data_IF_534259580243
#
_entry.id   IF_534259580243
#
_cell.length_a   1.000
_cell.length_b   1.000
_cell.length_c   1.000
_cell.angle_alpha   90.00
_cell.angle_beta   90.00
_cell.angle_gamma   90.00
#
_symmetry.space_group_name_H-M   'P 1'
#
loop_
_entity.id
_entity.type
_entity.pdbx_description
1 polymer ?
#
# COMPACT_ATOMS: atom_id res chain seq x y z
N UNK A 1 -28.95 -33.42 27.66
CA UNK A 1 -29.12 -32.03 26.71
C UNK A 1 -30.10 -31.09 27.57
N UNK A 2 -29.08 -30.13 28.12
CA UNK A 2 -30.18 -29.66 28.80
C UNK A 2 -31.00 -28.45 27.99
N UNK A 3 -31.88 -28.50 27.96
CA UNK A 3 -32.99 -27.18 27.41
C UNK A 3 -32.41 -25.85 27.81
N UNK A 4 -31.82 -25.17 26.56
CA UNK A 4 -31.40 -23.68 26.60
C UNK A 4 -32.53 -22.86 26.92
N UNK A 5 -32.53 -21.85 27.89
CA UNK A 5 -33.53 -21.23 28.49
C UNK A 5 -34.20 -19.86 27.22
N UNK A 6 -35.22 -19.57 26.61
CA UNK A 6 -35.70 -18.65 25.89
C UNK A 6 -34.57 -17.45 26.13
N UNK A 7 -34.02 -16.69 27.02
CA UNK A 7 -33.26 -15.93 27.44
C UNK A 7 -31.98 -16.14 26.95
N UNK A 8 -31.21 -17.28 27.19
CA UNK A 8 -30.03 -18.03 26.93
C UNK A 8 -30.41 -17.74 25.11
N UNK A 9 -30.86 -18.37 24.77
CA UNK A 9 -30.62 -18.33 23.33
C UNK A 9 -31.27 -17.24 22.65
N UNK A 10 -32.02 -15.84 23.24
CA UNK A 10 -32.26 -14.38 22.96
C UNK A 10 -30.35 -14.03 23.25
N UNK A 11 -29.66 -14.07 24.31
CA UNK A 11 -28.37 -13.48 24.30
C UNK A 11 -27.03 -14.08 23.10
N UNK A 12 -27.78 -15.36 22.72
CA UNK A 12 -26.81 -15.79 21.92
C UNK A 12 -26.95 -15.61 20.43
N UNK A 13 -28.08 -15.23 20.22
CA UNK A 13 -28.55 -14.54 18.87
C UNK A 13 -27.77 -12.95 18.82
N UNK A 14 -28.10 -12.25 19.69
CA UNK A 14 -27.88 -10.80 20.11
C UNK A 14 -26.45 -10.95 20.32
N UNK A 15 -25.45 -12.02 20.33
CA UNK A 15 -24.37 -11.75 20.49
C UNK A 15 -24.17 -12.15 19.20
N UNK A 16 -24.58 -13.03 18.14
CA UNK A 16 -24.31 -13.22 17.30
C UNK A 16 -24.16 -12.43 16.05
N UNK A 17 -25.60 -11.30 15.83
CA UNK A 17 -25.58 -10.45 15.61
C UNK A 17 -24.34 -9.13 15.38
N UNK A 18 -24.41 -9.06 16.81
CA UNK A 18 -23.11 -8.14 17.55
C UNK A 18 -21.24 -8.42 16.72
N UNK A 19 -21.51 -9.97 16.17
CA UNK A 19 -20.23 -10.27 15.90
C UNK A 19 -20.08 -10.33 14.50
N UNK A 20 -21.69 -10.27 13.69
CA UNK A 20 -21.27 -10.12 12.57
C UNK A 20 -21.47 -8.94 12.24
N UNK A 21 -22.16 -7.91 12.70
CA UNK A 21 -22.15 -6.04 12.28
C UNK A 21 -20.16 -6.19 12.53
N UNK A 22 -19.57 -6.83 13.42
CA UNK A 22 -18.24 -6.51 13.58
C UNK A 22 -17.92 -6.81 12.26
N UNK A 23 -17.87 -8.32 12.11
CA UNK A 23 -17.22 -8.39 10.41
C UNK A 23 -17.60 -8.05 9.73
N UNK A 24 -18.34 -7.14 9.21
CA UNK A 24 -18.97 -6.07 8.31
C UNK A 24 -18.31 -5.14 7.99
N UNK A 25 -17.96 -4.33 9.59
CA UNK A 25 -17.03 -3.04 9.93
C UNK A 25 -15.58 -3.53 9.42
N UNK A 26 -14.98 -4.82 9.92
CA UNK A 26 -13.75 -5.16 9.43
C UNK A 26 -13.84 -5.63 8.10
N UNK A 27 -14.49 -6.07 7.46
CA UNK A 27 -14.60 -6.03 5.78
C UNK A 27 -14.27 -4.72 5.27
N UNK A 28 -15.37 -3.66 5.42
CA UNK A 28 -15.95 -2.67 4.92
C UNK A 28 -13.94 -1.97 5.09
N UNK A 29 -13.47 -1.93 6.27
CA UNK A 29 -12.16 -1.41 6.34
C UNK A 29 -10.98 -2.24 5.83
N UNK A 30 -10.85 -3.47 5.47
CA UNK A 30 -10.11 -4.02 4.75
C UNK A 30 -10.50 -3.62 3.33
N UNK A 31 -11.40 -3.81 2.51
CA UNK A 31 -11.69 -3.17 1.60
C UNK A 31 -11.68 -1.81 1.40
N UNK A 32 -11.32 -0.57 1.62
CA UNK A 32 -11.32 0.76 1.90
C UNK A 32 -9.67 0.95 1.65
N UNK A 33 -8.86 0.10 1.81
CA UNK A 33 -7.54 0.41 2.44
C UNK A 33 -6.90 -0.50 1.31
N UNK A 34 -6.32 0.36 0.25
CA UNK A 34 -5.70 -0.16 -1.12
C UNK A 34 -3.80 -0.11 -0.38
N UNK A 35 -3.77 0.47 0.35
CA UNK A 35 -1.82 0.15 0.81
C UNK A 35 -1.82 -0.75 1.37
N UNK A 36 -0.50 -2.29 0.95
CA UNK A 36 -0.15 -3.00 1.66
C UNK A 36 0.07 -2.84 3.24
N UNK A 37 1.07 -2.61 3.62
CA UNK A 37 1.34 -2.35 4.75
C UNK A 37 0.34 -1.82 5.95
N UNK A 38 -0.32 -0.78 4.88
CA UNK A 38 -1.75 -0.07 6.36
C UNK A 38 -2.88 -1.72 6.47
N UNK A 39 -3.12 -2.30 5.37
CA UNK A 39 -3.95 -3.32 5.16
C UNK A 39 -3.85 -4.40 6.28
N UNK A 40 -2.11 -4.85 5.67
CA UNK A 40 -1.55 -5.92 7.31
C UNK A 40 -1.83 -5.55 8.47
N UNK A 41 -1.29 -4.06 9.16
CA UNK A 41 -1.47 -3.56 10.30
C UNK A 41 -3.41 -3.45 10.62
N UNK A 42 -4.14 -3.44 9.93
CA UNK A 42 -5.60 -3.86 10.05
C UNK A 42 -5.96 -5.20 10.41
N UNK A 43 -5.62 -5.31 9.51
CA UNK A 43 -5.64 -7.05 10.16
C UNK A 43 -5.02 -7.36 11.33
N UNK A 44 -4.17 -7.35 11.55
CA UNK A 44 -3.25 -8.03 12.49
C UNK A 44 -4.38 -7.11 14.02
N UNK A 45 -4.71 -5.99 13.78
CA UNK A 45 -5.00 -5.32 15.24
C UNK A 45 -6.57 -5.49 14.84
N UNK A 46 -7.35 -5.95 14.20
CA UNK A 46 -8.41 -6.67 13.98
C UNK A 46 -8.56 -8.03 14.78
N UNK A 47 -7.47 -8.81 14.95
CA UNK A 47 -7.23 -9.72 15.02
C UNK A 47 -6.91 -9.93 16.45
N UNK A 48 -6.18 -8.98 16.82
CA UNK A 48 -5.29 -8.84 18.35
C UNK A 48 -6.81 -8.30 19.04
N UNK A 49 -7.56 -7.50 18.58
CA UNK A 49 -8.54 -7.25 19.16
C UNK A 49 -9.86 -8.25 19.73
N UNK A 50 -10.14 -8.69 18.84
CA UNK A 50 -11.44 -9.70 19.16
C UNK A 50 -10.74 -10.91 19.43
N UNK A 51 -9.17 -11.45 19.42
CA UNK A 51 -9.35 -12.64 19.82
C UNK A 51 -8.43 -12.43 21.68
N UNK A 52 -8.44 -11.43 21.67
CA UNK A 52 -7.80 -10.48 23.00
C UNK A 52 -6.46 -10.87 23.47
N UNK A 53 -5.20 -10.65 22.82
CA UNK A 53 -3.98 -11.10 22.53
C UNK A 53 -3.05 -9.85 22.43
N UNK A 54 -2.17 -10.01 23.20
CA UNK A 54 -1.09 -9.09 23.60
C UNK A 54 -0.20 -8.62 22.32
N UNK A 55 -0.23 -9.30 21.48
CA UNK A 55 0.90 -9.37 20.47
C UNK A 55 0.24 -10.29 19.31
N UNK A 56 0.67 -10.07 17.69
CA UNK A 56 -0.14 -10.82 16.86
C UNK A 56 1.33 -10.38 15.71
N UNK A 57 1.28 -11.28 14.66
CA UNK A 57 2.29 -10.83 13.25
C UNK A 57 1.72 -11.87 12.37
N UNK A 58 1.75 -10.93 10.87
CA UNK A 58 1.73 -12.01 9.73
C UNK A 58 2.62 -12.09 9.06
N UNK A 59 2.93 -13.42 8.61
CA UNK A 59 3.98 -13.48 7.16
C UNK A 59 2.94 -13.79 5.92
N UNK A 60 3.69 -12.84 4.67
CA UNK A 60 2.96 -12.51 3.80
C UNK A 60 3.84 -13.49 2.12
N UNK A 61 3.48 -14.27 1.64
CA UNK A 61 3.90 -14.42 0.34
C UNK A 61 4.50 -13.25 -0.38
N UNK A 62 5.88 -13.34 -0.67
CA UNK A 62 6.73 -12.25 -1.10
C UNK A 62 6.36 -12.15 -2.93
N UNK A 63 5.38 -11.68 -3.32
CA UNK A 63 5.04 -11.02 -4.39
C UNK A 63 5.88 -11.29 -5.42
N UNK A 64 7.00 -10.93 -5.73
CA UNK A 64 8.43 -10.89 -6.38
C UNK A 64 9.41 -12.47 -6.45
N UNK A 65 9.16 -12.94 -5.03
CA UNK A 65 9.63 -14.10 -4.77
C UNK A 65 9.14 -14.92 -4.68
N UNK A 66 7.85 -15.70 -5.06
CA UNK A 66 7.16 -16.80 -4.25
C UNK A 66 7.28 -17.91 -3.97
N UNK A 67 8.52 -17.95 -2.85
CA UNK A 67 9.55 -19.04 -2.39
C UNK A 67 9.09 -18.87 -1.24
N UNK A 68 9.26 -17.53 -0.73
CA UNK A 68 9.02 -17.37 0.83
C UNK A 68 7.65 -16.87 1.41
N UNK A 69 7.50 -17.28 2.07
CA UNK A 69 6.74 -16.06 3.66
C UNK A 69 7.69 -15.21 4.34
N UNK A 70 7.84 -13.89 4.57
CA UNK A 70 8.33 -13.01 5.13
C UNK A 70 7.20 -12.45 6.07
N UNK A 71 7.82 -12.03 6.95
CA UNK A 71 7.08 -11.48 8.44
C UNK A 71 7.18 -9.68 7.98
N UNK A 72 5.59 -9.39 7.93
CA UNK A 72 5.84 -7.94 7.88
C UNK A 72 4.80 -7.37 8.81
N UNK A 73 5.49 -7.48 9.95
CA UNK A 73 4.81 -6.51 11.12
C UNK A 73 5.73 -5.48 11.35
N UNK A 74 5.93 -3.96 11.57
CA UNK A 74 6.51 -2.94 12.27
C UNK A 74 6.52 -3.34 14.20
N UNK A 75 5.46 -3.79 14.13
CA UNK A 75 4.87 -3.82 15.51
C UNK A 75 5.25 -4.87 16.29
N UNK A 76 5.53 -6.54 15.91
CA UNK A 76 5.94 -7.36 16.64
C UNK A 76 7.39 -6.91 17.52
N UNK A 77 6.98 -7.08 19.13
CA UNK A 77 7.95 -6.83 20.10
C UNK A 77 9.52 -7.77 19.70
N UNK A 78 9.70 -8.23 18.87
CA UNK A 78 10.95 -8.23 18.43
C UNK A 78 12.24 -7.44 18.34
N UNK A 79 12.79 -7.66 18.93
CA UNK A 79 14.38 -6.53 19.16
C UNK A 79 14.93 -7.01 17.72
N UNK A 80 14.86 -5.51 17.44
CA UNK A 80 15.59 -5.38 16.15
C UNK A 80 17.12 -5.92 16.32
N UNK A 81 17.44 -6.37 16.89
CA UNK A 81 18.76 -6.56 17.31
C UNK A 81 19.47 -8.07 16.97
N UNK A 82 18.35 -8.69 16.71
CA UNK A 82 18.62 -10.45 16.62
C UNK A 82 19.54 -10.74 14.70
N UNK A 83 19.18 -9.54 14.00
CA UNK A 83 19.86 -10.13 12.64
C UNK A 83 19.06 -11.47 11.97
N UNK A 84 17.86 -12.04 12.71
CA UNK A 84 17.08 -13.48 11.81
C UNK A 84 16.42 -13.09 11.06
N UNK A 85 16.65 -13.38 10.13
CA UNK A 85 15.17 -12.89 8.32
C UNK A 85 14.43 -14.16 8.63
N UNK A 86 12.76 -13.94 9.68
CA UNK A 86 11.68 -14.45 9.86
C UNK A 86 10.97 -14.71 8.43
N UNK A 87 11.41 -16.09 8.01
CA UNK A 87 11.18 -16.23 6.41
C UNK A 87 10.57 -17.67 6.84
N UNK A 88 9.25 -18.33 6.42
CA UNK A 88 8.79 -19.55 6.17
C UNK A 88 8.97 -19.88 4.57
N UNK A 89 9.85 -21.23 4.07
CA UNK A 89 9.90 -21.55 3.13
C UNK A 89 8.45 -21.96 2.21
N UNK A 90 7.58 -21.66 0.95
CA UNK A 90 6.63 -22.09 0.16
C UNK A 90 6.14 -23.52 0.66
N UNK A 91 7.34 -23.97 0.81
CA UNK A 91 7.51 -25.40 0.78
C UNK A 91 7.78 -26.38 1.95
N UNK A 92 7.78 -25.18 2.74
CA UNK A 92 8.14 -25.56 4.15
C UNK A 92 7.04 -26.83 4.96
N UNK A 93 6.95 -28.08 5.61
CA UNK A 93 6.44 -29.05 6.21
C UNK A 93 5.26 -27.99 6.62
N UNK A 94 5.39 -27.38 7.93
CA UNK A 94 4.22 -26.41 7.98
C UNK A 94 3.12 -25.74 7.06
N UNK A 95 3.95 -25.20 6.26
CA UNK A 95 2.75 -24.99 5.40
C UNK A 95 2.02 -25.78 4.29
N UNK A 96 2.56 -27.13 4.49
CA UNK A 96 1.64 -28.15 3.83
C UNK A 96 0.20 -28.85 5.12
N UNK A 97 1.14 -28.47 6.44
CA UNK A 97 -0.02 -28.95 7.58
C UNK A 97 -1.12 -27.94 7.27
N UNK A 98 -0.69 -26.62 7.31
CA UNK A 98 -1.78 -25.73 7.54
C UNK A 98 -2.82 -25.55 6.33
N UNK A 99 -2.27 -25.77 5.05
CA UNK A 99 -3.18 -26.18 3.96
C UNK A 99 -3.86 -27.01 3.77
N UNK A 100 -3.58 -28.41 4.26
CA UNK A 100 -4.81 -29.53 4.94
C UNK A 100 -5.81 -29.29 5.59
N UNK A 101 -5.01 -28.84 6.78
CA UNK A 101 -5.85 -28.31 7.71
C UNK A 101 -6.93 -27.34 7.89
N UNK A 102 -6.42 -25.98 6.91
CA UNK A 102 -7.43 -25.11 6.76
C UNK A 102 -8.15 -24.53 7.99
N UNK A 103 -7.85 -24.55 9.09
CA UNK A 103 -8.16 -23.95 10.60
C UNK A 103 -7.04 -23.23 11.06
N UNK A 104 -7.40 -22.89 12.29
CA UNK A 104 -6.92 -22.67 13.04
C UNK A 104 -6.14 -23.76 14.20
N UNK A 105 -5.15 -23.69 14.13
CA UNK A 105 -3.66 -24.45 15.05
C UNK A 105 -3.11 -24.06 16.08
N UNK A 106 -3.30 -24.73 17.07
CA UNK A 106 -1.92 -24.47 18.17
C UNK A 106 -0.96 -24.80 17.69
N UNK A 107 0.31 -23.97 18.49
CA UNK A 107 1.89 -24.58 17.93
C UNK A 107 2.32 -25.88 18.46
N UNK A 108 2.11 -26.50 19.28
CA UNK A 108 2.14 -27.75 19.71
C UNK A 108 1.45 -28.97 18.56
N UNK A 109 0.42 -28.67 18.45
CA UNK A 109 -0.15 -29.36 17.14
C UNK A 109 0.82 -29.31 15.88
N UNK A 110 0.87 -28.03 15.37
CA UNK A 110 1.67 -27.52 14.34
C UNK A 110 3.15 -28.68 14.76
N UNK A 111 4.06 -28.35 15.57
CA UNK A 111 5.18 -29.34 16.09
C UNK A 111 5.03 -30.44 15.60
N UNK A 112 4.09 -31.21 16.10
CA UNK A 112 3.90 -32.37 16.02
C UNK A 112 3.35 -32.88 14.40
N UNK A 113 3.05 -32.53 13.81
CA UNK A 113 2.56 -32.66 12.79
C UNK A 113 3.80 -32.10 11.38
N UNK A 114 4.55 -31.47 11.56
CA UNK A 114 5.64 -30.80 10.67
C UNK A 114 7.12 -31.04 11.76
N UNK A 115 7.99 -32.19 12.58
CA UNK A 115 8.80 -32.25 13.16
C UNK A 115 9.94 -32.10 12.57
N UNK A 116 10.44 -30.77 12.95
CA UNK A 116 11.96 -30.69 12.87
C UNK A 116 12.06 -30.05 11.45
N UNK A 117 11.17 -28.98 11.80
CA UNK A 117 11.53 -27.46 10.56
C UNK A 117 11.74 -26.72 10.83
N UNK A 118 13.30 -26.32 9.88
CA UNK A 118 13.34 -24.70 10.44
C UNK A 118 12.39 -23.58 10.93
N UNK A 119 11.17 -23.76 9.97
CA UNK A 119 10.15 -23.20 10.55
C UNK A 119 9.36 -23.28 11.62
N UNK A 120 9.12 -24.29 12.16
CA UNK A 120 8.49 -24.92 13.44
C UNK A 120 9.93 -24.01 14.37
N UNK A 121 10.98 -24.07 14.26
CA UNK A 121 11.83 -23.62 15.49
C UNK A 121 12.14 -22.41 15.38
N UNK A 122 11.85 -21.72 14.18
CA UNK A 122 11.70 -20.52 14.24
C UNK A 122 10.47 -19.67 14.93
N UNK A 123 8.98 -20.18 14.81
CA UNK A 123 7.65 -20.03 15.42
C UNK A 123 7.86 -20.52 17.07
N UNK A 124 8.52 -21.23 16.91
CA UNK A 124 8.65 -21.31 19.01
C UNK A 124 9.38 -20.32 19.26
N UNK A 125 10.44 -19.41 18.66
CA UNK A 125 11.02 -18.38 19.13
C UNK A 125 9.84 -16.89 19.13
N UNK A 126 8.25 -17.31 18.68
CA UNK A 126 7.37 -16.57 18.98
C UNK A 126 6.44 -16.32 19.30
N UNK A 127 6.46 -18.04 20.25
CA UNK A 127 5.72 -18.03 21.28
C UNK A 127 4.20 -17.99 20.74
N UNK A 128 3.72 -18.14 19.77
CA UNK A 128 2.34 -18.39 19.30
C UNK A 128 1.74 -19.20 20.04
N UNK A 129 0.19 -18.56 20.75
CA UNK A 129 -0.76 -19.34 21.19
C UNK A 129 -1.73 -20.46 19.88
N UNK A 130 -2.12 -19.47 19.10
CA UNK A 130 -2.60 -19.98 17.92
C UNK A 130 -2.06 -19.62 16.69
N UNK A 131 -2.43 -20.33 15.62
CA UNK A 131 -1.52 -20.29 13.88
C UNK A 131 -2.96 -20.13 13.34
N UNK A 132 -2.90 -18.84 12.32
CA UNK A 132 -4.36 -18.87 11.37
C UNK A 132 -3.51 -18.92 9.84
N UNK A 133 -4.04 -20.03 9.24
CA UNK A 133 -3.87 -19.83 8.16
C UNK A 133 -4.73 -18.87 7.49
N UNK A 134 -4.50 -17.64 6.06
CA UNK A 134 -4.83 -16.66 5.02
C UNK A 134 -5.03 -17.68 3.81
N UNK A 135 -6.02 -18.51 4.05
CA UNK A 135 -6.87 -18.98 2.67
C UNK A 135 -7.08 -18.18 2.20
N UNK A 136 -6.95 -18.36 0.61
CA UNK A 136 -8.37 -17.80 -0.62
C UNK A 136 -7.89 -19.15 -1.54
N UNK A 137 -9.16 -19.68 -2.21
CA UNK A 137 -9.38 -20.55 -3.16
C UNK A 137 -8.61 -21.72 -2.62
N UNK A 138 -8.06 -22.20 -1.82
CA UNK A 138 -7.10 -23.34 -1.48
C UNK A 138 -5.70 -23.09 -1.33
N UNK A 139 -5.22 -21.65 -1.72
CA UNK A 139 -3.65 -21.28 -1.55
C UNK A 139 -3.88 -20.60 -0.21
N UNK A 140 -2.92 -20.94 0.43
CA UNK A 140 -2.26 -19.84 1.28
C UNK A 140 -1.51 -18.54 0.85
N UNK A 141 -2.27 -17.54 1.44
CA UNK A 141 -1.46 -16.73 0.54
C UNK A 141 -0.97 -15.95 2.03
N UNK A 142 -1.58 -16.10 3.58
CA UNK A 142 -0.25 -16.10 4.52
C UNK A 142 -0.56 -16.37 5.86
N UNK A 143 0.28 -16.28 6.70
CA UNK A 143 -0.02 -17.17 8.20
C UNK A 143 0.40 -15.89 9.13
N UNK A 144 -0.85 -15.80 9.59
CA UNK A 144 -1.35 -15.58 10.87
C UNK A 144 -0.76 -15.82 12.37
N UNK A 145 -0.02 -15.31 12.68
CA UNK A 145 -0.09 -15.94 14.16
C UNK A 145 -0.30 -15.17 15.63
N UNK A 146 -0.73 -15.66 16.71
CA UNK A 146 -1.69 -14.48 17.70
C UNK A 146 -0.76 -15.30 18.63
N UNK A 147 -0.15 -14.11 19.91
CA UNK A 147 0.30 -14.47 20.82
C UNK A 147 0.12 -14.70 21.98
N UNK A 148 0.26 -14.32 22.91
CA UNK A 148 -0.26 -14.37 24.71
C UNK A 148 -1.66 -13.83 24.63
N UNK A 149 -2.64 -14.55 25.24
CA UNK A 149 -3.66 -14.38 25.48
C UNK A 149 -3.70 -13.34 26.61
N UNK A 150 -4.45 -12.44 26.43
CA UNK A 150 -4.83 -11.69 28.01
C UNK A 150 -6.37 -11.82 28.43
N UNK A 151 -6.62 -12.77 29.57
CA UNK A 151 -8.11 -12.37 30.59
C UNK A 151 -8.29 -11.46 31.77
N UNK A 152 -9.48 -10.48 31.51
CA UNK A 152 -10.07 -10.03 32.81
C UNK A 152 -10.28 -10.70 34.31
N UNK A 153 -10.25 -11.98 34.52
CA UNK A 153 -10.66 -12.71 35.25
C UNK A 153 -9.44 -13.58 35.47
N UNK A 154 -8.84 -13.56 37.33
CA UNK A 154 -7.83 -14.01 36.95
C UNK A 154 -8.48 -15.80 37.38
N UNK A 155 -7.13 -16.99 36.51
CA UNK A 155 -8.10 -18.31 36.75
C UNK A 155 -8.88 -18.71 35.58
N UNK A 156 -9.42 -17.61 34.77
CA UNK A 156 -10.40 -17.80 33.46
C UNK A 156 -9.20 -19.21 32.51
N UNK A 157 -9.81 -19.87 31.85
CA UNK A 157 -9.59 -20.80 30.76
C UNK A 157 -9.37 -20.22 29.67
N UNK A 158 -7.67 -19.85 29.36
CA UNK A 158 -7.19 -19.05 28.02
C UNK A 158 -7.28 -19.58 26.79
N UNK A 159 -7.64 -21.44 26.72
CA UNK A 159 -7.85 -22.08 25.59
C UNK A 159 -9.13 -20.84 24.81
N UNK A 160 -8.94 -21.64 23.53
CA UNK A 160 -9.65 -20.72 22.29
C UNK A 160 -11.15 -21.64 22.19
N UNK A 161 -12.24 -21.34 22.35
CA UNK A 161 -13.10 -22.01 21.93
C UNK A 161 -13.13 -22.41 20.46
N UNK A 162 -14.02 -23.15 20.00
CA UNK A 162 -14.15 -23.27 18.58
C UNK A 162 -14.84 -22.05 17.95
N UNK A 163 -15.88 -21.26 19.09
CA UNK A 163 -16.72 -20.48 17.80
C UNK A 163 -15.42 -18.87 17.50
N UNK A 164 -14.23 -18.88 18.60
CA UNK A 164 -13.27 -18.05 18.14
C UNK A 164 -12.15 -18.56 17.46
N UNK A 165 -12.11 -19.46 17.27
CA UNK A 165 -11.45 -20.11 16.02
C UNK A 165 -12.15 -19.99 15.17
N UNK A 166 -13.51 -20.18 14.21
CA UNK A 166 -14.06 -19.46 13.90
C UNK A 166 -14.12 -18.60 13.46
N UNK A 167 -14.28 -17.32 13.87
CA UNK A 167 -14.78 -16.03 13.85
C UNK A 167 -12.86 -15.54 13.61
N UNK A 168 -11.81 -15.75 13.88
CA UNK A 168 -10.87 -15.51 13.76
C UNK A 168 -10.39 -16.06 12.08
N UNK A 169 -10.64 -17.61 12.05
CA UNK A 169 -10.58 -17.96 10.33
C UNK A 169 -11.31 -17.34 9.34
N UNK A 170 -12.57 -16.72 9.67
CA UNK A 170 -13.31 -15.32 9.03
C UNK A 170 -12.69 -14.44 8.66
N UNK A 171 -12.03 -13.98 9.97
CA UNK A 171 -11.29 -12.54 9.55
C UNK A 171 -10.32 -12.91 8.73
N UNK A 172 -9.41 -13.92 8.78
CA UNK A 172 -8.14 -14.28 8.45
C UNK A 172 -8.41 -14.22 6.60
N UNK A 173 -9.46 -14.92 6.61
CA UNK A 173 -10.11 -15.67 5.22
C UNK A 173 -10.53 -13.83 4.23
N UNK A 174 -11.37 -13.14 5.32
CA UNK A 174 -11.63 -11.37 4.53
C UNK A 174 -9.73 -10.81 4.54
N UNK A 175 -9.22 -10.85 5.10
CA UNK A 175 -7.93 -10.51 5.26
C UNK A 175 -7.09 -11.26 3.79
N UNK A 176 -7.20 -12.33 3.98
CA UNK A 176 -7.00 -13.21 2.70
C UNK A 176 -6.86 -12.63 1.20
N UNK A 177 -8.15 -12.52 1.11
CA UNK A 177 -9.19 -11.57 -0.46
C UNK A 177 -8.67 -9.92 -0.20
N UNK A 178 -8.91 -9.56 1.09
CA UNK A 178 -8.02 -7.96 0.37
C UNK A 178 -6.49 -7.98 0.58
N UNK A 179 -5.80 -9.04 0.77
CA UNK A 179 -4.35 -8.83 0.31
C UNK A 179 -3.95 -9.46 -1.05
N UNK A 180 -5.04 -10.19 -1.54
CA UNK A 180 -5.07 -10.50 -3.12
C UNK A 180 -5.16 -9.54 -3.77
N UNK A 181 -6.53 -8.82 -3.39
CA UNK A 181 -6.70 -7.65 -4.18
C UNK A 181 -6.07 -6.60 -3.82
N UNK A 182 -5.55 -6.22 -3.57
CA UNK A 182 -4.33 -4.94 -2.79
C UNK A 182 -2.97 -5.56 -4.12
N UNK A 183 -2.57 -6.56 -3.92
CA UNK A 183 -1.07 -7.03 -5.01
C UNK A 183 -1.70 -6.87 -6.20
N UNK A 184 -3.15 -7.62 -6.74
CA UNK A 184 -3.34 -7.57 -8.19
C UNK A 184 -3.51 -5.72 -8.66
N UNK A 185 -4.10 -5.35 -7.78
CA UNK A 185 -4.79 -3.90 -7.83
C UNK A 185 -2.98 -2.96 -7.97
N UNK A 186 -1.87 -3.41 -7.09
CA UNK A 186 -0.39 -3.02 -6.95
C UNK A 186 -0.10 -3.34 -8.53
N UNK A 187 0.03 -4.39 -8.96
CA UNK A 187 0.32 -5.33 -10.36
C UNK A 187 -0.28 -4.73 -11.39
N UNK A 188 -1.45 -4.19 -11.51
CA UNK A 188 -2.14 -3.65 -12.37
C UNK A 188 -1.90 -2.25 -12.56
N UNK A 189 -1.36 -1.53 -11.42
CA UNK A 189 -1.21 -0.25 -11.07
C UNK A 189 0.18 0.71 -11.65
N UNK A 190 0.96 -0.73 -12.48
CA UNK A 190 2.32 0.21 -12.61
C UNK A 190 2.12 -0.17 -13.82
N UNK A 191 2.71 0.96 -14.50
CA UNK A 191 3.23 1.18 -15.92
C UNK A 191 4.27 -0.20 -16.17
N UNK A 192 4.30 -0.83 -17.28
CA UNK A 192 5.37 -1.79 -17.82
C UNK A 192 6.46 -1.10 -18.10
N UNK A 193 6.71 -0.50 -18.77
CA UNK A 193 7.55 0.45 -18.91
C UNK A 193 8.36 1.16 -18.22
N UNK A 194 7.49 2.11 -18.26
CA UNK A 194 8.65 3.11 -16.66
C UNK A 194 8.38 2.25 -15.68
N UNK A 195 7.39 1.82 -15.02
CA UNK A 195 7.46 1.07 -13.45
C UNK A 195 7.34 2.05 -12.75
N UNK A 196 6.81 3.13 -13.07
CA UNK A 196 5.94 4.04 -12.49
C UNK A 196 4.11 3.66 -11.76
N UNK A 197 3.86 4.62 -11.40
CA UNK A 197 2.86 3.77 -11.04
C UNK A 197 1.15 4.49 -11.63
N UNK A 198 0.39 3.64 -12.62
CA UNK A 198 -0.55 4.42 -13.60
C UNK A 198 -1.27 5.87 -13.08
N UNK A 199 -1.86 6.47 -13.51
CA UNK A 199 -2.96 7.37 -13.26
C UNK A 199 -3.82 7.24 -12.18
N UNK A 200 -4.94 6.26 -12.13
CA UNK A 200 -5.38 5.74 -11.75
C UNK A 200 -5.62 5.39 -10.20
N UNK A 201 -4.36 4.78 -10.01
CA UNK A 201 -3.57 4.41 -8.75
C UNK A 201 -3.38 5.80 -7.61
N UNK A 202 -2.52 6.63 -8.75
CA UNK A 202 -2.46 8.04 -8.27
C UNK A 202 -3.17 8.71 -7.88
N UNK A 203 -4.47 8.88 -8.52
CA UNK A 203 -5.79 9.40 -8.15
C UNK A 203 -6.53 9.00 -6.45
N UNK A 204 -6.12 7.51 -6.51
CA UNK A 204 -6.56 6.92 -5.09
C UNK A 204 -5.60 7.38 -4.13
N UNK A 205 -4.54 7.29 -3.87
CA UNK A 205 -3.49 7.32 -3.18
C UNK A 205 -3.81 8.89 -2.77
N UNK A 206 -3.66 9.71 -4.31
CA UNK A 206 -4.26 11.12 -3.87
C UNK A 206 -5.17 11.22 -2.94
N UNK A 207 -6.41 11.16 -3.21
CA UNK A 207 -8.06 11.32 -2.32
C UNK A 207 -7.49 10.99 -0.97
N UNK A 208 -6.94 9.36 -0.44
CA UNK A 208 -6.46 9.31 0.94
C UNK A 208 -5.47 10.25 1.41
N UNK A 209 -4.80 10.75 0.72
CA UNK A 209 -3.57 11.76 1.04
C UNK A 209 -4.19 13.38 1.60
N UNK A 210 -4.75 13.64 0.36
CA UNK A 210 -5.49 14.79 0.86
C UNK A 210 -6.63 14.96 2.08
N UNK A 211 -7.44 13.82 2.21
CA UNK A 211 -8.12 13.79 3.08
C UNK A 211 -7.40 13.24 5.10
N UNK A 212 -6.39 13.18 4.85
CA UNK A 212 -5.64 12.97 5.86
C UNK A 212 -4.94 14.70 5.98
N UNK A 213 -4.30 14.84 5.07
CA UNK A 213 -3.76 16.43 4.91
C UNK A 213 -4.41 17.65 5.69
N UNK A 214 -5.74 17.41 5.23
CA UNK A 214 -7.07 17.94 5.68
C UNK A 214 -7.21 17.89 7.15
N UNK A 215 -6.99 16.64 7.30
CA UNK A 215 -7.49 16.36 8.56
C UNK A 215 -6.69 17.21 9.69
N UNK A 216 -4.98 16.28 9.58
CA UNK A 216 -3.95 16.83 10.00
C UNK A 216 -3.51 18.49 9.92
N UNK A 217 -3.87 19.16 8.91
CA UNK A 217 -3.63 20.39 8.20
C UNK A 217 -2.03 20.62 8.11
N UNK A 218 -1.74 19.05 7.50
CA UNK A 218 -0.33 19.62 7.07
C UNK A 218 -0.39 19.68 5.44
N UNK A 219 0.96 20.26 4.95
CA UNK A 219 0.40 20.85 3.55
C UNK A 219 0.73 19.24 2.24
N UNK A 220 0.67 19.46 1.25
CA UNK A 220 0.75 18.20 0.25
C UNK A 220 0.96 19.00 -1.03
N UNK A 221 1.81 18.57 -1.79
CA UNK A 221 2.19 19.16 -3.23
C UNK A 221 2.03 18.06 -4.60
N UNK A 222 1.77 18.47 -5.68
CA UNK A 222 1.44 17.83 -6.54
C UNK A 222 2.36 18.89 -7.56
N UNK A 223 3.41 17.88 -8.71
CA UNK A 223 4.11 18.17 -9.42
C UNK A 223 3.36 17.58 -10.62
N UNK A 224 3.30 18.29 -11.76
CA UNK A 224 3.06 18.25 -12.87
C UNK A 224 3.96 17.88 -14.21
N UNK A 225 4.40 17.07 -14.66
CA UNK A 225 5.85 17.00 -15.48
C UNK A 225 5.18 17.01 -16.73
N UNK A 226 5.74 17.18 -18.37
CA UNK A 226 5.57 16.75 -19.41
C UNK A 226 6.79 17.00 -20.18
N UNK A 227 6.85 15.93 -21.27
CA UNK A 227 8.81 16.11 -21.71
C UNK A 227 8.41 17.12 -22.51
N UNK A 228 8.59 18.10 -22.90
CA UNK A 228 8.58 19.06 -24.04
C UNK A 228 9.39 18.31 -25.49
N UNK A 229 8.54 18.91 -26.61
CA UNK A 229 8.53 18.39 -27.83
C UNK A 229 8.51 17.04 -27.89
N UNK A 230 8.40 16.03 -27.46
CA UNK A 230 8.08 14.74 -26.96
C UNK A 230 7.79 13.47 -28.35
N UNK A 231 6.32 14.60 -29.30
CA UNK A 231 5.69 14.53 -30.43
C UNK A 231 7.04 14.39 -31.62
N UNK A 232 7.54 15.53 -31.72
CA UNK A 232 8.22 16.06 -32.70
C UNK A 232 10.31 14.78 -32.17
N UNK A 233 9.87 14.95 -31.21
CA UNK A 233 11.32 13.89 -30.96
C UNK A 233 10.90 12.81 -31.19
N UNK A 234 9.82 11.95 -31.36
CA UNK A 234 9.57 10.51 -31.54
C UNK A 234 9.61 10.83 -33.22
N UNK A 235 9.08 11.71 -34.07
CA UNK A 235 8.78 11.74 -35.23
C UNK A 235 9.72 12.14 -36.07
N UNK A 236 11.53 12.67 -34.92
CA UNK A 236 12.86 12.17 -35.60
C UNK A 236 14.02 11.36 -35.14
N UNK A 237 13.25 10.87 -34.15
CA UNK A 237 14.37 9.48 -33.65
C UNK A 237 13.65 8.20 -33.38
N UNK A 238 12.45 8.20 -33.78
CA UNK A 238 11.63 6.88 -33.87
C UNK A 238 10.90 6.68 -32.60
N UNK A 239 10.03 5.94 -32.30
CA UNK A 239 9.61 5.53 -31.28
C UNK A 239 10.10 4.99 -30.14
N UNK A 240 11.26 3.73 -30.85
CA UNK A 240 11.99 3.30 -29.58
C UNK A 240 12.89 4.13 -28.83
N UNK A 241 13.40 5.00 -29.44
CA UNK A 241 13.99 6.11 -28.88
C UNK A 241 13.34 6.94 -28.36
N UNK A 242 12.61 7.16 -28.47
CA UNK A 242 11.17 7.58 -27.07
C UNK A 242 10.71 7.09 -25.99
N UNK A 243 10.61 5.70 -26.28
CA UNK A 243 10.82 4.51 -24.78
C UNK A 243 11.39 4.80 -24.35
N UNK A 244 12.94 4.68 -25.08
CA UNK A 244 13.90 4.72 -23.86
C UNK A 244 14.22 5.97 -23.00
N UNK A 245 14.22 7.44 -24.23
CA UNK A 245 13.94 8.56 -23.16
C UNK A 245 12.72 8.34 -22.08
N UNK A 246 11.03 7.71 -22.54
CA UNK A 246 9.94 7.98 -21.26
C UNK A 246 10.74 6.76 -20.14
N UNK A 247 11.35 6.06 -20.33
CA UNK A 247 11.91 5.55 -19.52
C UNK A 247 13.07 5.63 -18.39
N UNK A 248 14.34 6.75 -18.82
CA UNK A 248 14.87 6.91 -18.16
C UNK A 248 13.90 8.82 -17.70
N UNK A 249 13.23 9.53 -18.32
CA UNK A 249 13.01 10.08 -17.37
C UNK A 249 12.31 9.80 -16.26
N UNK A 250 11.49 8.50 -16.20
CA UNK A 250 11.01 8.20 -15.00
C UNK A 250 11.94 7.67 -14.05
N UNK A 251 12.62 6.72 -14.37
CA UNK A 251 13.66 6.97 -13.47
C UNK A 251 14.70 7.85 -12.53
N UNK A 252 14.73 8.92 -13.41
CA UNK A 252 15.06 10.19 -13.13
C UNK A 252 14.14 10.72 -11.69
N UNK A 253 13.12 11.14 -12.24
CA UNK A 253 11.73 11.51 -11.57
C UNK A 253 11.62 10.69 -10.07
N UNK A 254 11.67 8.86 -10.42
CA UNK A 254 11.35 8.23 -9.08
C UNK A 254 12.46 8.22 -8.16
N UNK A 255 14.33 8.13 -8.52
CA UNK A 255 15.07 8.36 -7.80
C UNK A 255 15.54 10.13 -7.19
N UNK A 256 14.57 10.66 -8.08
CA UNK A 256 14.52 12.37 -7.08
C UNK A 256 13.52 12.37 -5.76
N UNK A 257 13.02 11.30 -5.85
CA UNK A 257 11.97 11.14 -4.43
C UNK A 257 12.43 10.77 -3.16
N UNK A 258 11.63 10.83 -2.43
CA UNK A 258 11.79 10.23 -1.04
C UNK A 258 11.01 8.94 -0.90
N UNK A 259 10.63 7.82 -0.19
CA UNK A 259 10.15 6.57 -0.28
C UNK A 259 8.43 7.17 -0.02
N UNK A 260 8.61 7.93 0.82
CA UNK A 260 6.89 8.53 0.84
C UNK A 260 5.88 9.38 0.12
N UNK A 261 6.89 9.06 -1.12
CA UNK A 261 6.45 10.46 -2.22
C UNK A 261 5.99 9.70 -3.19
N UNK A 262 4.71 9.58 -3.88
CA UNK A 262 4.47 9.20 -5.57
C UNK A 262 4.57 9.37 -6.51
N UNK A 263 4.98 8.64 -7.56
CA UNK A 263 5.73 9.13 -8.88
C UNK A 263 4.24 8.35 -9.56
N UNK A 264 4.16 8.74 -10.92
CA UNK A 264 2.80 7.80 -11.46
C UNK A 264 3.34 8.43 -13.08
N UNK A 265 2.94 7.47 -13.81
CA UNK A 265 2.66 8.22 -15.48
C UNK A 265 0.97 8.45 -15.36
N UNK A 266 0.80 9.52 -16.05
CA UNK A 266 -0.10 10.20 -16.07
C UNK A 266 -0.46 10.32 -16.98
N UNK A 267 -0.49 10.46 -18.32
CA UNK A 267 -0.29 10.02 -19.66
C UNK A 267 0.97 9.49 -21.12
N UNK A 268 0.73 9.77 -22.02
CA UNK A 268 1.79 9.32 -22.71
C UNK A 268 3.10 9.83 -22.10
N UNK A 269 3.27 10.94 -22.33
CA UNK A 269 4.49 11.89 -22.02
C UNK A 269 4.58 12.87 -20.64
N UNK A 270 3.34 12.31 -19.90
CA UNK A 270 2.77 13.02 -18.90
C UNK A 270 3.32 12.21 -17.50
N UNK A 271 3.88 12.82 -17.16
CA UNK A 271 3.90 12.35 -15.29
C UNK A 271 3.41 13.05 -14.23
N UNK A 272 3.04 12.35 -13.13
CA UNK A 272 2.76 13.13 -11.76
C UNK A 272 3.06 12.60 -10.24
N UNK A 273 3.79 13.93 -9.65
CA UNK A 273 4.43 13.75 -8.40
C UNK A 273 3.61 13.95 -7.34
N UNK A 274 3.44 13.14 -6.34
CA UNK A 274 2.54 13.12 -5.10
C UNK A 274 3.65 13.33 -3.63
N UNK A 275 3.68 14.91 -3.03
CA UNK A 275 5.01 15.03 -2.15
C UNK A 275 3.77 15.29 -1.00
N UNK A 276 4.05 14.29 -0.03
CA UNK A 276 3.91 14.44 1.57
C UNK A 276 4.24 15.45 2.14
N UNK A 277 4.08 15.91 3.26
CA UNK A 277 4.05 16.84 4.10
C UNK A 277 5.03 18.51 3.59
N UNK A 278 4.62 18.27 2.33
CA UNK A 278 5.72 19.65 1.80
C UNK A 278 4.98 20.56 1.26
N UNK A 279 5.81 21.49 1.73
CA UNK A 279 5.45 23.01 1.57
C UNK A 279 5.70 23.67 -0.10
N UNK A 280 5.63 25.07 -0.78
CA UNK A 280 5.70 25.41 -1.71
C UNK A 280 6.84 25.63 -1.80
N UNK A 281 8.31 26.19 -1.42
CA UNK A 281 9.54 25.98 -1.42
C UNK A 281 10.02 25.13 -1.76
N UNK A 282 9.70 24.12 -0.95
CA UNK A 282 10.82 22.96 -1.10
C UNK A 282 9.58 21.95 -2.19
N UNK A 283 8.46 21.86 -2.51
CA UNK A 283 8.41 21.52 -3.72
C UNK A 283 8.66 22.10 -5.22
N UNK A 284 8.56 23.15 -5.23
CA UNK A 284 9.18 23.83 -6.40
C UNK A 284 10.99 23.90 -6.71
N UNK A 285 11.78 23.46 -5.54
CA UNK A 285 13.03 23.03 -5.85
C UNK A 285 13.07 21.54 -5.77
N UNK A 286 12.11 20.59 -5.31
CA UNK A 286 12.24 19.53 -5.51
C UNK A 286 11.80 19.24 -7.19
N UNK A 287 11.04 19.99 -8.09
CA UNK A 287 10.66 20.26 -9.48
C UNK A 287 11.40 20.74 -10.17
N UNK A 288 12.61 21.41 -9.66
CA UNK A 288 13.72 22.36 -10.41
C UNK A 288 14.91 21.27 -10.26
N UNK A 289 15.09 20.48 -9.19
CA UNK A 289 15.96 19.90 -9.27
C UNK A 289 16.19 18.70 -10.20
N UNK A 290 14.94 17.95 -10.46
CA UNK A 290 14.40 17.06 -10.94
C UNK A 290 14.33 17.50 -12.54
N UNK A 291 14.14 18.37 -12.96
CA UNK A 291 14.25 19.74 -14.37
C UNK A 291 15.32 19.32 -14.85
N UNK A 292 16.02 20.12 -13.99
CA UNK A 292 17.66 20.35 -14.07
C UNK A 292 18.59 19.22 -14.10
N UNK A 293 17.98 17.70 -13.42
CA UNK A 293 18.62 16.44 -13.72
C UNK A 293 18.72 15.80 -14.92
N UNK A 294 17.03 16.05 -15.51
CA UNK A 294 16.71 15.96 -17.05
C UNK A 294 17.90 16.38 -18.11
N UNK A 295 17.39 18.33 -17.89
CA UNK A 295 18.35 18.88 -18.80
C UNK A 295 19.92 18.40 -19.26
N UNK A 296 20.06 18.08 -17.75
CA UNK A 296 21.77 17.63 -17.93
C UNK A 296 22.55 16.43 -18.02
N UNK A 297 20.94 15.41 -17.89
CA UNK A 297 20.92 14.46 -18.17
C UNK A 297 21.82 14.01 -19.50
N UNK A 298 22.99 12.74 -19.77
CA UNK A 298 23.04 12.13 -21.54
C UNK A 298 22.69 11.55 -21.71
N UNK A 299 21.19 11.68 -22.61
CA UNK A 299 20.46 10.54 -23.33
C UNK A 299 21.42 9.99 -24.46
N UNK A 300 21.42 8.82 -24.21
CA UNK A 300 22.64 7.78 -25.27
C UNK A 300 21.52 6.97 -25.68
N UNK A 301 20.86 6.52 -26.84
CA UNK A 301 20.81 5.48 -27.76
C UNK A 301 21.52 5.07 -29.13
N UNK A 302 21.72 3.69 -28.96
CA UNK A 302 22.27 3.53 -30.21
C UNK A 302 23.31 4.24 -30.70
N UNK A 303 24.32 4.89 -29.67
CA UNK A 303 25.39 5.86 -30.26
C UNK A 303 25.19 6.91 -30.62
N UNK A 304 23.61 7.39 -30.39
CA UNK A 304 23.48 9.10 -30.36
C UNK A 304 23.03 9.81 -29.32
N UNK A 305 23.91 10.71 -29.18
CA UNK A 305 24.04 11.78 -28.18
C UNK A 305 22.30 12.75 -28.44
N UNK A 306 21.34 12.85 -27.47
CA UNK A 306 19.79 13.52 -27.71
C UNK A 306 19.72 14.16 -26.68
N UNK A 307 19.53 15.43 -26.47
CA UNK A 307 18.73 16.70 -25.26
C UNK A 307 17.44 16.56 -25.19
N UNK A 308 16.71 16.49 -23.99
CA UNK A 308 15.79 16.18 -23.59
C UNK A 308 15.09 17.26 -22.02
N UNK A 309 14.06 17.89 -22.26
CA UNK A 309 13.89 18.84 -21.31
C UNK A 309 12.52 18.42 -20.86
N UNK A 310 12.05 18.86 -19.78
CA UNK A 310 10.88 18.70 -19.14
C UNK A 310 10.26 20.20 -18.69
N UNK A 311 9.02 20.50 -18.90
CA UNK A 311 8.30 21.48 -18.18
C UNK A 311 7.48 21.09 -17.22
N UNK A 312 7.51 22.01 -15.91
CA UNK A 312 6.52 21.21 -14.85
C UNK A 312 5.88 22.46 -14.05
N UNK A 313 4.42 21.60 -13.67
CA UNK A 313 3.47 22.89 -13.06
C UNK A 313 3.44 22.40 -11.52
N UNK A 314 3.82 22.98 -10.80
CA UNK A 314 3.52 22.98 -8.67
C UNK A 314 2.08 23.67 -8.64
N UNK A 315 1.24 22.72 -8.13
CA UNK A 315 0.56 23.02 -6.96
C UNK A 315 0.50 22.73 -5.35
N UNK A 316 0.43 23.29 -4.38
CA UNK A 316 0.10 22.52 -3.07
C UNK A 316 -1.44 23.07 -2.38
N UNK A 317 -2.03 21.88 -1.58
CA UNK A 317 -2.85 22.20 -0.71
C UNK A 317 -2.00 23.30 0.25
N UNK A 318 -2.73 23.68 1.13
CA UNK A 318 -2.56 24.54 2.55
C UNK A 318 -3.67 25.16 2.87
N UNK A 319 -3.74 24.44 4.50
CA UNK A 319 -5.26 24.51 4.98
C UNK A 319 -5.78 25.92 5.24
N UNK A 320 -4.64 27.34 4.67
CA UNK A 320 -4.97 28.29 5.28
C UNK A 320 -4.91 29.19 4.11
N UNK A 321 -4.17 28.56 2.86
CA UNK A 321 -3.91 29.40 1.72
C UNK A 321 -4.64 28.99 0.37
N UNK A 322 -4.12 27.87 0.49
CA UNK A 322 -5.01 26.99 -0.75
C UNK A 322 -6.33 25.98 -0.15
N UNK A 323 -7.44 25.39 0.51
CA UNK A 323 -7.69 24.76 1.54
C UNK A 323 -8.34 24.21 0.10
N UNK A 324 -8.09 23.25 -0.80
CA UNK A 324 -8.40 22.69 -1.84
C UNK A 324 -9.14 21.27 -1.24
N UNK A 325 -10.62 20.54 -1.28
CA UNK A 325 -11.20 19.73 -0.86
C UNK A 325 -11.02 18.48 -2.07
N UNK A 326 -10.81 18.80 -3.14
CA UNK A 326 -10.73 17.57 -4.43
C UNK A 326 -9.38 17.48 -4.86
N UNK A 327 -9.37 16.21 -5.02
CA UNK A 327 -7.96 15.80 -5.76
C UNK A 327 -7.91 15.56 -6.95
N UNK A 328 -8.87 16.16 -8.02
CA UNK A 328 -9.37 16.36 -9.60
C UNK A 328 -8.72 17.95 -9.36
N UNK A 329 -8.83 18.95 -8.12
CA UNK A 329 -8.75 20.34 -8.11
C UNK A 329 -7.36 20.71 -7.70
N UNK A 330 -6.50 20.36 -7.35
CA UNK A 330 -5.08 20.34 -6.92
C UNK A 330 -4.45 20.09 -8.22
N UNK A 331 -4.84 18.74 -8.68
CA UNK A 331 -4.19 18.33 -10.08
C UNK A 331 -4.22 19.14 -11.46
N UNK A 332 -5.82 19.48 -11.45
CA UNK A 332 -5.92 20.61 -13.00
C UNK A 332 -5.21 22.10 -12.70
N UNK A 333 -5.31 22.35 -11.11
CA UNK A 333 -4.25 23.77 -10.92
C UNK A 333 -2.74 23.32 -11.06
N UNK A 334 -2.18 21.81 -10.74
CA UNK A 334 -0.69 21.67 -11.37
C UNK A 334 -0.94 22.05 -13.03
N UNK A 335 -1.77 21.12 -13.61
CA UNK A 335 -1.48 21.43 -14.72
C UNK A 335 -2.11 22.65 -15.29
N UNK A 336 -2.63 23.77 -15.14
CA UNK A 336 -2.29 24.78 -15.02
C UNK A 336 -1.56 25.29 -14.86
N UNK A 337 -0.32 24.52 -14.27
CA UNK A 337 1.15 25.49 -13.90
C UNK A 337 1.82 25.07 -14.93
N UNK A 338 1.73 23.92 -15.31
CA UNK A 338 2.70 23.04 -16.32
C UNK A 338 2.23 23.80 -17.99
N UNK A 339 0.87 24.21 -18.41
CA UNK A 339 0.58 25.10 -19.14
C UNK A 339 1.25 26.45 -19.35
N UNK A 340 1.23 26.90 -17.84
CA UNK A 340 2.08 28.37 -17.93
C UNK A 340 3.53 28.01 -17.97
N UNK A 341 4.31 26.90 -18.07
CA UNK A 341 5.30 26.65 -18.33
C UNK A 341 5.73 26.32 -19.53
N UNK A 342 4.78 25.87 -20.65
CA UNK A 342 4.94 25.32 -22.28
C UNK A 342 5.06 26.72 -22.50
N UNK A 343 4.59 27.65 -22.22
CA UNK A 343 3.73 28.73 -23.01
C UNK A 343 4.59 29.92 -22.76
N UNK A 344 5.64 29.64 -21.52
CA UNK A 344 6.34 30.94 -21.20
C UNK A 344 8.11 30.64 -21.81
N UNK A 345 8.04 29.16 -22.59
CA UNK A 345 9.36 29.02 -23.44
C UNK A 345 9.52 27.64 -22.71
N UNK A 346 8.96 26.80 -22.08
CA UNK A 346 9.42 25.49 -21.97
C UNK A 346 10.75 24.96 -21.03
N UNK A 347 10.99 24.30 -20.36
CA UNK A 347 12.14 23.56 -19.65
C UNK A 347 12.36 24.67 -18.35
N UNK A 348 11.01 24.45 -17.73
CA UNK A 348 10.94 25.19 -16.27
C UNK A 348 10.06 25.11 -15.46
N UNK A 349 9.86 25.43 -14.21
CA UNK A 349 9.07 24.61 -13.11
C UNK A 349 8.01 26.22 -13.29
N UNK A 350 7.10 25.70 -12.78
CA UNK A 350 6.14 27.35 -12.44
C UNK A 350 4.85 26.88 -11.73
N UNK A 351 4.81 27.82 -10.23
CA UNK A 351 3.75 27.59 -9.36
C UNK A 351 2.35 28.29 -9.64
N UNK A 352 1.60 27.19 -9.51
CA UNK A 352 0.12 27.77 -10.17
C UNK A 352 -0.55 28.10 -8.53
N UNK A 353 -0.82 29.31 -8.37
CA UNK A 353 -1.72 30.28 -7.75
C UNK A 353 -2.75 29.60 -7.45
N UNK A 354 -3.35 29.98 -6.10
CA UNK A 354 -4.78 29.30 -5.62
C UNK A 354 -6.18 30.03 -6.15
N UNK A 355 -5.62 31.29 -6.94
CA UNK A 355 -6.44 32.40 -7.61
C UNK A 355 -6.84 31.43 -8.80
N UNK A 356 -6.02 30.52 -9.15
CA UNK A 356 -6.44 30.27 -10.74
C UNK A 356 -7.17 28.42 -10.92
N UNK A 357 -7.82 28.32 -9.87
CA UNK A 357 -9.10 27.18 -9.88
C UNK A 357 -10.08 27.88 -10.64
N UNK A 358 -9.76 28.63 -11.89
CA UNK A 358 -10.97 29.00 -12.48
C UNK A 358 -12.63 27.61 -13.18
N UNK A 359 -13.37 27.73 -13.62
CA UNK A 359 -14.63 27.41 -13.50
C UNK A 359 -14.63 27.62 -14.86
N UNK A 360 -13.63 27.74 -15.51
CA UNK A 360 -13.93 27.55 -17.15
C UNK A 360 -13.07 26.61 -17.92
N UNK A 361 -12.63 25.48 -17.58
CA UNK A 361 -12.92 24.35 -17.78
C UNK A 361 -13.78 22.94 -18.37
N UNK A 362 -15.39 23.82 -18.14
CA UNK A 362 -15.87 22.67 -18.34
C UNK A 362 -16.23 22.40 -20.13
N UNK A 363 -15.43 23.68 -20.97
CA UNK A 363 -15.55 22.80 -22.23
C UNK A 363 -14.33 23.00 -23.10
N UNK A 364 -14.06 22.03 -23.00
CA UNK A 364 -13.10 21.48 -24.39
C UNK A 364 -13.06 20.12 -24.37
#
# INVERSE_FOLDING_TARGET
MEEKTTEQMIAEYEKHIYDLEQLLDISRSFCSTLEGPKLLESIVFSCMAQMRVTNAGIFVLDLLNSEYFQLETKQSVLDQTSGLKYQIPYTDPVVTTLSEEKRPVTLDYLLENSPGTTAGDMLKSLTPTLIVPLIQKNHINGILFLGERFTFEPGSDISYTDYEKDLVQNIASLGAIAINNSALIERSSTDMMTQLKLKYYFFNVLTEKLDNAMTEKIPLAILMFDIDFFKHFNDTYGHECGDYVLTQVAHIIKTGLRDDDLASRYGGEEFTVLLNDTKKDDAVQIAERIRATIENHDFMFNGQHMKVTISCGVSVFDHKTNPITIAAQIVDQADHGLYMSKHNGRNRVTYAPPSLVSTDYARK
#
